data_IF_406282803813
#
_entry.id   IF_406282803813
#
_cell.length_a   1.000
_cell.length_b   1.000
_cell.length_c   1.000
_cell.angle_alpha   90.00
_cell.angle_beta   90.00
_cell.angle_gamma   90.00
#
_symmetry.space_group_name_H-M   'P 1'
#
loop_
_entity.id
_entity.type
_entity.pdbx_description
1 polymer ?
#
# COMPACT_ATOMS: atom_id res chain seq x y z
N UNK A 1 -15.21 -12.97 -37.22
CA UNK A 1 -15.41 -13.47 -35.32
C UNK A 1 -14.07 -12.47 -34.58
N UNK A 2 -14.10 -11.11 -34.57
CA UNK A 2 -12.92 -10.52 -34.57
C UNK A 2 -12.50 -10.74 -32.46
N UNK A 3 -11.35 -12.19 -32.50
CA UNK A 3 -10.63 -12.16 -31.52
C UNK A 3 -9.90 -11.56 -30.44
N UNK A 4 -10.93 -10.61 -29.39
CA UNK A 4 -10.03 -9.42 -28.96
C UNK A 4 -9.46 -9.94 -28.24
N UNK A 5 -9.45 -11.27 -27.28
CA UNK A 5 -8.38 -11.67 -26.44
C UNK A 5 -7.66 -13.17 -27.04
N UNK A 6 -5.96 -13.12 -26.22
CA UNK A 6 -5.67 -14.51 -26.80
C UNK A 6 -5.39 -15.08 -25.53
N UNK A 7 -4.45 -16.27 -25.89
CA UNK A 7 -4.24 -16.96 -24.32
C UNK A 7 -3.41 -16.77 -23.41
N UNK A 8 -2.17 -15.50 -24.32
CA UNK A 8 -1.65 -14.76 -23.02
C UNK A 8 -2.44 -14.03 -21.90
N UNK A 9 -3.43 -13.35 -22.68
CA UNK A 9 -3.68 -11.94 -22.65
C UNK A 9 -4.74 -12.92 -21.30
N UNK A 10 -5.12 -14.21 -21.42
CA UNK A 10 -5.76 -14.53 -20.36
C UNK A 10 -4.78 -15.01 -19.29
N UNK A 11 -3.74 -15.37 -19.76
CA UNK A 11 -3.11 -15.82 -18.46
C UNK A 11 -2.66 -14.64 -17.20
N UNK A 12 -2.71 -13.40 -17.66
CA UNK A 12 -2.19 -12.15 -17.31
C UNK A 12 -3.40 -11.73 -16.07
N UNK A 13 -4.62 -12.41 -16.23
CA UNK A 13 -5.73 -12.16 -15.52
C UNK A 13 -5.50 -12.27 -13.98
N UNK A 14 -5.64 -11.45 -12.99
CA UNK A 14 -5.06 -10.97 -11.77
C UNK A 14 -6.53 -12.37 -11.34
N UNK A 15 -6.64 -13.19 -10.47
CA UNK A 15 -7.30 -14.09 -10.04
C UNK A 15 -7.65 -13.94 -8.41
N UNK A 16 -6.67 -13.45 -7.40
CA UNK A 16 -6.79 -12.86 -6.31
C UNK A 16 -6.94 -11.64 -5.57
N UNK A 17 -7.69 -11.63 -4.56
CA UNK A 17 -7.98 -10.50 -3.92
C UNK A 17 -6.49 -9.85 -3.32
N UNK A 18 -5.08 -10.54 -2.85
CA UNK A 18 -4.34 -10.51 -2.47
C UNK A 18 -3.92 -10.66 -1.24
N UNK A 19 -2.47 -10.57 -0.95
CA UNK A 19 -1.72 -10.59 0.26
C UNK A 19 -1.18 -9.27 0.55
N UNK A 20 -1.15 -8.57 1.61
CA UNK A 20 -0.76 -7.27 2.15
C UNK A 20 0.24 -7.91 3.02
N UNK A 21 1.49 -7.17 2.80
CA UNK A 21 2.53 -7.55 4.01
C UNK A 21 3.13 -6.10 4.09
N UNK A 22 3.74 -5.61 5.70
CA UNK A 22 4.35 -4.76 5.74
C UNK A 22 5.68 -5.11 6.13
N UNK A 23 6.82 -4.04 5.78
CA UNK A 23 7.92 -4.80 5.83
C UNK A 23 8.67 -5.72 5.19
N UNK A 24 8.28 -6.35 4.24
CA UNK A 24 8.92 -7.27 3.67
C UNK A 24 10.14 -8.23 3.50
N UNK A 25 10.72 -9.17 4.67
CA UNK A 25 11.74 -9.28 4.70
C UNK A 25 12.72 -8.42 5.92
N UNK A 26 12.49 -7.70 6.87
CA UNK A 26 12.65 -6.95 7.40
C UNK A 26 11.97 -8.21 8.80
N UNK A 27 13.11 -7.47 9.88
CA UNK A 27 12.74 -8.16 11.69
C UNK A 27 11.18 -7.67 11.93
N UNK A 28 10.50 -6.72 11.85
CA UNK A 28 9.40 -6.22 11.99
C UNK A 28 8.21 -6.53 10.60
N UNK A 29 8.71 -7.62 10.24
CA UNK A 29 7.36 -7.86 9.15
C UNK A 29 6.27 -8.45 10.00
N UNK A 30 5.35 -7.83 9.28
CA UNK A 30 3.92 -8.21 9.32
C UNK A 30 2.75 -8.01 7.93
N UNK A 31 2.10 -9.24 8.15
CA UNK A 31 1.12 -10.17 6.90
C UNK A 31 -0.36 -9.23 7.55
N UNK A 32 -0.73 -8.30 7.06
CA UNK A 32 -2.22 -7.75 7.19
C UNK A 32 -3.50 -8.68 7.83
N UNK A 33 -3.31 -10.08 7.29
CA UNK A 33 -4.13 -11.12 7.36
C UNK A 33 -5.24 -10.69 6.21
N UNK A 34 -6.15 -11.39 7.13
CA UNK A 34 -7.61 -11.47 5.89
C UNK A 34 -7.89 -9.82 5.62
N UNK A 35 -8.49 -9.47 4.59
CA UNK A 35 -8.95 -8.34 4.42
C UNK A 35 -10.37 -8.42 3.75
N UNK A 36 -11.33 -7.43 3.60
CA UNK A 36 -12.29 -7.37 3.10
C UNK A 36 -12.25 -6.80 1.68
N UNK A 37 -12.63 -7.11 0.59
CA UNK A 37 -12.57 -6.58 -0.56
C UNK A 37 -10.80 -6.28 -1.38
N UNK A 38 -10.04 -6.52 -0.72
CA UNK A 38 -8.54 -6.74 -0.70
C UNK A 38 -7.78 -5.14 -0.63
N UNK A 39 -6.99 -4.97 -1.06
CA UNK A 39 -6.31 -3.84 -1.47
C UNK A 39 -6.56 -3.10 -2.55
N UNK A 40 -6.89 -2.12 -2.30
CA UNK A 40 -6.97 -0.86 -3.61
C UNK A 40 -5.97 0.30 -3.51
N UNK A 41 -5.17 0.40 -4.52
CA UNK A 41 -4.13 1.40 -4.59
C UNK A 41 -4.63 2.55 -5.71
N UNK A 42 -3.93 3.71 -5.19
CA UNK A 42 -4.06 4.67 -6.08
C UNK A 42 -2.95 5.61 -6.14
N UNK A 43 -2.71 5.44 -7.55
CA UNK A 43 -1.51 6.40 -7.88
C UNK A 43 -1.99 7.62 -8.59
N UNK A 44 -1.81 8.92 -8.62
CA UNK A 44 -1.79 10.00 -8.99
C UNK A 44 -1.11 11.05 -9.19
N UNK A 45 -1.17 11.09 -10.83
CA UNK A 45 0.07 11.86 -11.00
C UNK A 45 -0.51 13.37 -11.08
N UNK A 46 0.76 14.67 -10.66
CA UNK A 46 0.67 16.24 -10.62
C UNK A 46 0.73 16.33 -11.74
N UNK A 47 0.27 16.74 -12.60
CA UNK A 47 1.29 17.06 -14.63
C UNK A 47 0.69 18.56 -14.58
N UNK A 48 1.66 19.20 -14.96
CA UNK A 48 1.72 21.05 -15.26
C UNK A 48 1.71 21.25 -16.75
N UNK A 49 0.80 21.83 -17.54
CA UNK A 49 0.76 22.34 -18.40
C UNK A 49 2.05 23.26 -18.89
N UNK A 50 3.14 23.37 -19.93
CA UNK A 50 3.99 24.81 -20.29
C UNK A 50 2.79 25.54 -21.02
N UNK A 51 2.92 26.59 -20.57
CA UNK A 51 1.98 27.28 -21.35
C UNK A 51 2.86 28.55 -22.11
N UNK A 52 1.93 28.37 -23.41
CA UNK A 52 3.19 29.34 -24.24
C UNK A 52 1.97 30.24 -25.27
N UNK A 53 2.58 31.22 -25.79
CA UNK A 53 1.74 31.94 -26.88
C UNK A 53 1.92 31.45 -27.72
N UNK A 54 0.00 31.16 -28.51
CA UNK A 54 -0.92 30.61 -29.45
C UNK A 54 -0.84 29.19 -29.32
N UNK A 55 -0.87 28.71 -27.84
CA UNK A 55 -1.73 27.58 -27.41
C UNK A 55 -3.15 27.02 -27.56
N UNK A 56 -3.49 26.15 -28.33
CA UNK A 56 -5.09 25.68 -28.59
C UNK A 56 -5.14 25.37 -27.68
N UNK A 57 -4.64 24.49 -26.58
CA UNK A 57 -5.28 23.59 -25.90
C UNK A 57 -3.87 22.68 -25.17
N UNK A 58 -4.18 21.53 -24.72
CA UNK A 58 -2.89 20.82 -24.09
C UNK A 58 -2.38 19.88 -25.65
N UNK A 59 -0.45 20.41 -25.64
CA UNK A 59 0.14 20.02 -26.54
C UNK A 59 1.01 18.91 -26.24
N UNK A 60 0.97 17.97 -26.80
CA UNK A 60 1.99 16.41 -26.73
C UNK A 60 3.24 17.45 -26.25
N UNK A 61 4.39 16.48 -25.75
CA UNK A 61 5.52 17.21 -25.56
C UNK A 61 6.08 18.06 -24.45
N UNK A 62 4.92 18.98 -24.48
CA UNK A 62 4.33 20.27 -23.64
C UNK A 62 3.84 19.93 -21.77
N UNK A 63 4.37 19.10 -21.86
CA UNK A 63 3.63 18.55 -20.46
C UNK A 63 4.67 18.31 -19.23
N UNK A 64 4.92 18.51 -17.99
CA UNK A 64 5.81 18.10 -16.97
C UNK A 64 4.81 17.57 -15.61
N UNK A 65 5.57 16.38 -15.60
CA UNK A 65 5.20 15.93 -13.80
C UNK A 65 6.07 16.59 -13.03
N UNK A 66 5.44 17.42 -11.87
CA UNK A 66 6.27 17.87 -11.15
C UNK A 66 6.08 17.08 -9.73
N UNK A 67 5.19 16.21 -9.53
CA UNK A 67 4.95 15.11 -8.54
C UNK A 67 4.03 13.92 -8.89
N UNK A 68 3.87 13.14 -7.97
CA UNK A 68 3.02 11.43 -8.11
C UNK A 68 2.53 11.40 -6.33
N UNK A 69 1.15 11.87 -6.31
CA UNK A 69 0.89 11.58 -4.93
C UNK A 69 0.04 9.93 -5.36
N UNK A 70 0.35 8.87 -3.67
CA UNK A 70 0.07 7.56 -3.61
C UNK A 70 -1.22 7.60 -2.39
N UNK A 71 -1.88 6.11 -2.62
CA UNK A 71 -2.72 5.99 -1.90
C UNK A 71 -3.34 4.28 -1.45
N UNK A 72 -2.47 3.69 -0.36
CA UNK A 72 -3.35 2.95 0.02
C UNK A 72 -4.32 2.36 0.72
N UNK A 73 -5.56 1.96 0.22
CA UNK A 73 -6.48 1.57 1.16
C UNK A 73 -6.75 0.03 1.29
N UNK A 74 -6.26 -0.62 2.77
CA UNK A 74 -7.02 -1.72 3.52
C UNK A 74 -8.13 -1.64 4.29
N UNK A 75 -8.93 -2.82 3.95
CA UNK A 75 -9.73 -2.95 5.33
C UNK A 75 -9.29 -4.29 5.86
N UNK A 76 -8.70 -4.06 6.72
CA UNK A 76 -8.55 -5.62 7.71
C UNK A 76 -9.71 -5.87 8.64
N UNK A 77 -10.04 -7.10 8.55
CA UNK A 77 -10.44 -7.97 9.63
C UNK A 77 -9.76 -8.37 10.75
N UNK A 78 -8.43 -8.22 11.04
CA UNK A 78 -7.94 -8.35 12.04
C UNK A 78 -7.19 -7.59 12.92
N UNK A 79 -7.47 -7.98 14.04
CA UNK A 79 -7.14 -6.94 15.42
C UNK A 79 -6.15 -7.22 16.29
N UNK A 80 -4.89 -7.53 15.28
CA UNK A 80 -3.78 -7.69 16.28
C UNK A 80 -3.41 -6.69 17.05
N UNK A 81 -2.42 -6.60 17.99
CA UNK A 81 -1.56 -5.08 18.32
C UNK A 81 -1.13 -4.68 17.63
N UNK A 82 -0.18 -5.11 17.39
CA UNK A 82 0.82 -4.82 15.96
C UNK A 82 0.51 -4.12 14.86
N UNK A 83 -1.00 -4.61 14.44
CA UNK A 83 -1.54 -3.87 13.17
C UNK A 83 -2.48 -2.67 13.69
N UNK A 84 -3.16 -2.94 14.73
CA UNK A 84 -3.52 -1.73 15.26
C UNK A 84 -2.96 -0.26 15.45
N UNK A 85 -1.75 -0.46 16.32
CA UNK A 85 -0.10 0.45 16.34
C UNK A 85 -0.11 0.98 14.66
N UNK A 86 0.26 0.15 14.04
CA UNK A 86 0.37 0.48 12.23
C UNK A 86 -0.63 1.38 12.02
N UNK A 87 -2.13 1.92 12.34
CA UNK A 87 -3.04 2.58 12.56
C UNK A 87 -2.95 3.20 13.26
N UNK A 88 -1.83 3.99 14.40
CA UNK A 88 -2.50 4.68 14.98
C UNK A 88 -0.50 5.29 15.20
N UNK A 89 0.02 6.29 14.31
CA UNK A 89 1.42 6.69 14.24
C UNK A 89 1.74 7.16 15.16
N UNK A 90 1.11 8.15 16.17
CA UNK A 90 1.38 8.30 17.39
C UNK A 90 1.56 6.92 18.47
N UNK A 91 0.95 5.96 18.23
CA UNK A 91 0.95 5.22 19.58
C UNK A 91 2.18 4.26 19.61
N UNK A 92 2.55 3.88 21.17
CA UNK A 92 3.33 3.10 21.40
C UNK A 92 2.86 1.52 21.71
N UNK A 93 3.86 0.62 21.25
CA UNK A 93 3.42 -1.04 21.84
C UNK A 93 3.79 -1.05 22.91
N UNK A 94 4.27 -1.71 23.94
CA UNK A 94 4.52 -2.58 24.80
C UNK A 94 4.82 -3.70 24.74
N UNK A 95 5.63 -4.21 23.97
CA UNK A 95 5.68 -5.78 23.60
C UNK A 95 5.41 -7.13 24.72
N UNK A 96 5.84 -6.70 25.72
CA UNK A 96 5.66 -7.50 26.69
C UNK A 96 4.54 -7.21 27.59
N UNK A 97 3.93 -6.32 27.33
CA UNK A 97 2.23 -6.32 27.69
C UNK A 97 1.13 -6.19 26.96
N UNK A 98 1.66 -5.78 25.78
CA UNK A 98 0.47 -5.74 24.68
C UNK A 98 -0.36 -4.66 24.79
N UNK A 99 0.15 -3.56 25.40
CA UNK A 99 -0.50 -2.09 25.76
C UNK A 99 0.08 -1.22 24.71
N UNK A 100 -1.33 -0.68 24.29
CA UNK A 100 -0.61 0.27 23.42
C UNK A 100 -1.12 1.56 24.17
N UNK A 101 -0.41 2.79 23.89
CA UNK A 101 -0.45 3.97 24.81
C UNK A 101 -0.33 5.61 24.04
N UNK A 102 -0.72 6.25 24.06
CA UNK A 102 -0.75 7.26 22.92
C UNK A 102 0.71 8.01 23.39
N UNK A 103 1.45 8.29 22.27
CA UNK A 103 3.02 9.21 22.54
C UNK A 103 2.93 10.93 22.79
N UNK A 104 4.42 11.12 22.59
CA UNK A 104 4.43 12.56 22.50
C UNK A 104 4.06 12.86 21.39
N UNK A 105 3.55 14.21 21.27
CA UNK A 105 3.28 15.40 20.08
C UNK A 105 4.27 15.97 19.55
N UNK A 106 4.78 16.15 18.20
CA UNK A 106 6.05 16.15 17.65
C UNK A 106 6.10 15.46 16.40
N UNK A 107 7.64 16.13 15.66
CA UNK A 107 7.84 15.15 14.48
C UNK A 107 7.91 13.77 14.67
N UNK A 108 7.41 13.37 13.53
CA UNK A 108 6.88 11.82 13.52
C UNK A 108 8.33 11.48 13.29
N UNK A 109 8.99 10.72 13.88
CA UNK A 109 10.38 9.20 13.62
C UNK A 109 10.14 8.74 11.99
N UNK A 110 11.17 8.41 11.68
CA UNK A 110 11.16 7.88 10.43
C UNK A 110 11.20 6.29 10.49
N UNK A 111 11.72 5.82 11.99
CA UNK A 111 11.00 4.35 12.47
C UNK A 111 9.90 4.45 12.58
N UNK A 112 8.73 5.25 12.72
CA UNK A 112 7.19 5.29 12.22
C UNK A 112 6.71 5.10 10.77
N UNK A 113 7.07 4.97 10.14
CA UNK A 113 6.78 4.90 8.59
C UNK A 113 7.25 3.59 8.72
N UNK A 114 6.27 2.94 7.67
CA UNK A 114 6.34 1.22 7.28
C UNK A 114 7.52 1.44 5.91
N UNK A 115 8.50 0.90 6.07
CA UNK A 115 9.71 0.76 4.97
C UNK A 115 9.24 0.50 3.90
N UNK A 116 8.40 -0.89 3.58
CA UNK A 116 7.87 -1.37 2.74
C UNK A 116 6.40 -1.60 2.60
N UNK A 117 5.65 -1.67 1.81
CA UNK A 117 4.18 -1.97 1.98
C UNK A 117 3.83 -2.45 0.53
N UNK A 118 3.88 -4.16 0.59
CA UNK A 118 3.71 -4.83 -0.66
C UNK A 118 2.83 -5.73 -0.72
N UNK A 119 2.02 -5.11 -1.48
CA UNK A 119 0.63 -5.89 -2.50
C UNK A 119 0.77 -7.08 -3.35
N UNK A 120 0.88 -8.57 -2.82
CA UNK A 120 0.97 -9.59 -3.11
C UNK A 120 -0.20 -10.02 -4.40
N UNK A 121 -0.05 -10.50 -5.38
CA UNK A 121 -1.20 -11.10 -6.05
C UNK A 121 -0.84 -11.81 -6.91
N UNK A 122 -1.90 -13.05 -6.93
CA UNK A 122 -1.54 -14.38 -7.91
C UNK A 122 -1.91 -14.15 -9.38
N UNK A 123 -1.69 -14.52 -10.96
CA UNK A 123 -2.15 -14.59 -12.10
C UNK A 123 -2.65 -15.61 -12.53
N UNK A 124 -3.59 -16.02 -13.21
CA UNK A 124 -3.97 -16.76 -13.71
C UNK A 124 -2.89 -17.98 -14.17
N UNK A 125 -1.29 -17.63 -14.45
CA UNK A 125 -0.58 -18.12 -14.82
C UNK A 125 0.29 -19.13 -14.05
N UNK A 126 -0.38 -18.10 -12.62
CA UNK A 126 0.27 -19.08 -11.37
C UNK A 126 2.11 -18.31 -10.75
N UNK A 127 2.00 -17.12 -11.98
CA UNK A 127 2.93 -16.25 -11.50
C UNK A 127 2.44 -14.94 -10.44
N UNK A 128 3.18 -14.01 -9.70
CA UNK A 128 2.64 -13.55 -9.01
C UNK A 128 3.33 -11.99 -9.19
N UNK A 129 2.70 -11.10 -9.18
CA UNK A 129 2.70 -9.44 -9.10
C UNK A 129 2.50 -8.56 -7.83
N UNK A 130 4.13 -8.24 -7.67
CA UNK A 130 4.12 -7.57 -6.26
C UNK A 130 4.33 -6.16 -6.46
N UNK A 131 3.44 -4.98 -5.59
CA UNK A 131 3.90 -3.61 -5.67
C UNK A 131 3.79 -3.32 -4.57
N UNK A 132 5.37 -2.91 -4.63
CA UNK A 132 6.01 -2.17 -3.62
C UNK A 132 5.65 -0.88 -3.41
N UNK A 133 5.59 -0.57 -1.96
CA UNK A 133 5.28 1.10 -1.87
C UNK A 133 6.20 1.09 -1.01
N UNK A 134 6.52 2.55 -0.54
CA UNK A 134 8.23 2.96 0.41
C UNK A 134 7.47 4.05 1.00
N UNK A 135 8.16 4.18 2.74
CA UNK A 135 7.62 5.06 3.28
C UNK A 135 6.45 5.45 3.91
N UNK A 136 5.68 4.34 4.19
CA UNK A 136 3.92 4.38 4.27
C UNK A 136 3.57 4.77 5.74
N UNK A 137 2.55 5.44 5.35
CA UNK A 137 2.09 6.26 7.23
C UNK A 137 0.65 6.28 6.93
N UNK A 138 0.32 5.91 7.96
CA UNK A 138 -1.48 5.80 8.01
C UNK A 138 -1.88 7.26 8.78
N UNK A 139 -2.62 8.20 7.66
CA UNK A 139 -2.92 9.79 7.63
C UNK A 139 -4.46 9.43 7.82
N UNK A 140 -5.37 8.21 7.69
CA UNK A 140 -6.04 8.53 8.07
C UNK A 140 -7.14 8.37 9.08
N UNK A 141 -8.07 8.40 9.76
CA UNK A 141 -9.13 8.45 10.77
C UNK A 141 -8.90 6.90 11.44
N UNK A 142 -8.41 6.28 12.59
CA UNK A 142 -8.23 4.82 12.96
C UNK A 142 -9.80 5.07 13.47
N UNK A 143 -10.62 4.10 13.55
CA UNK A 143 -11.62 3.60 13.71
C UNK A 143 -11.90 2.33 14.41
N UNK A 144 -12.40 1.79 15.50
CA UNK A 144 -12.33 0.96 16.32
C UNK A 144 -14.32 0.51 16.42
N UNK A 145 -14.76 0.08 16.15
CA UNK A 145 -16.57 -0.46 16.11
C UNK A 145 -16.57 -1.51 16.44
N UNK A 146 -17.46 -1.75 18.01
CA UNK A 146 -17.31 -3.30 18.43
C UNK A 146 -19.48 -3.18 18.17
N UNK A 147 -19.52 -3.66 17.62
CA UNK A 147 -21.00 -4.21 16.96
C UNK A 147 -21.43 -5.97 17.22
N UNK A 148 -22.55 -5.99 17.32
CA UNK A 148 -23.30 -7.36 17.89
C UNK A 148 -23.38 -8.01 16.61
N UNK A 149 -22.87 -9.58 16.67
CA UNK A 149 -23.25 -9.85 15.25
C UNK A 149 -22.41 -9.01 13.92
N UNK A 150 -21.26 -8.93 13.82
CA UNK A 150 -20.40 -8.49 13.04
C UNK A 150 -19.06 -8.14 13.18
N UNK A 151 -18.28 -8.48 12.48
CA UNK A 151 -17.06 -8.38 12.21
C UNK A 151 -16.36 -6.91 12.23
N UNK A 152 -14.93 -6.95 13.21
CA UNK A 152 -14.72 -5.83 13.50
C UNK A 152 -13.93 -5.40 12.06
N UNK A 153 -14.39 -4.27 11.60
CA UNK A 153 -13.32 -3.60 10.62
C UNK A 153 -12.09 -2.16 10.77
N UNK A 154 -11.11 -2.77 10.05
CA UNK A 154 -9.80 -1.83 10.25
C UNK A 154 -9.80 -0.99 9.14
N UNK A 155 -10.30 0.12 8.62
CA UNK A 155 -9.64 1.07 7.56
C UNK A 155 -8.36 1.84 8.23
N UNK A 156 -7.37 0.74 7.22
CA UNK A 156 -6.34 1.71 6.87
C UNK A 156 -5.58 2.45 5.49
N UNK A 157 -5.50 3.81 5.81
CA UNK A 157 -5.39 4.50 5.23
C UNK A 157 -4.27 4.97 4.66
N UNK A 158 -3.24 4.37 3.88
CA UNK A 158 -1.32 4.42 4.49
C UNK A 158 -1.25 5.51 2.72
N UNK A 159 -0.60 6.59 3.05
CA UNK A 159 0.38 7.18 2.42
C UNK A 159 1.79 7.15 2.34
N UNK A 160 2.22 6.49 0.96
CA UNK A 160 3.53 6.45 0.63
C UNK A 160 4.09 8.02 0.66
N UNK A 161 5.60 8.31 1.33
CA UNK A 161 6.45 9.11 1.03
C UNK A 161 7.57 8.90 0.74
N UNK A 162 8.47 10.63 -0.17
CA UNK A 162 9.75 10.89 0.06
C UNK A 162 10.40 10.78 0.86
N UNK A 163 11.67 10.38 0.30
CA UNK A 163 12.97 10.50 1.83
C UNK A 163 13.35 11.90 1.48
N UNK A 164 13.76 12.42 2.40
CA UNK A 164 14.18 13.71 2.84
C UNK A 164 15.80 14.07 1.02
N UNK A 165 16.36 12.91 1.29
CA UNK A 165 17.55 12.73 0.40
C UNK A 165 16.98 12.58 -1.23
N UNK A 166 15.67 12.48 -1.63
CA UNK A 166 15.00 12.12 -2.99
C UNK A 166 15.61 10.84 -3.45
N UNK A 167 16.02 9.66 -2.28
CA UNK A 167 16.93 8.79 -3.06
C UNK A 167 15.74 7.51 -3.37
N UNK A 168 14.16 7.68 -2.34
CA UNK A 168 13.39 6.51 -2.76
C UNK A 168 12.50 7.25 -4.03
N UNK A 169 12.31 6.24 -4.20
CA UNK A 169 10.81 6.35 -5.28
C UNK A 169 10.05 5.54 -4.37
N UNK A 170 8.61 6.47 -4.89
CA UNK A 170 7.17 6.10 -3.89
C UNK A 170 6.81 4.51 -4.34
N UNK A 171 6.55 3.74 -5.50
CA UNK A 171 6.39 2.47 -5.93
C UNK A 171 7.65 1.68 -6.63
N UNK A 172 6.90 0.47 -6.71
CA UNK A 172 7.84 -0.28 -7.74
C UNK A 172 6.83 -1.23 -7.86
N UNK A 173 6.86 -2.24 -9.23
CA UNK A 173 6.12 -3.15 -9.83
C UNK A 173 6.96 -4.03 -10.08
N UNK A 174 6.75 -5.38 -9.72
CA UNK A 174 7.67 -6.59 -10.12
C UNK A 174 6.62 -7.90 -10.12
N UNK A 175 7.55 -8.18 -11.57
CA UNK A 175 6.90 -9.82 -11.35
C UNK A 175 7.90 -10.72 -10.78
N UNK A 176 6.96 -12.09 -10.35
CA UNK A 176 7.90 -13.01 -9.54
C UNK A 176 7.17 -14.70 -9.98
N UNK A 177 7.65 -15.56 -10.62
CA UNK A 177 7.73 -16.94 -10.88
C UNK A 177 7.43 -17.84 -9.86
N UNK A 178 7.70 -17.09 -8.72
CA UNK A 178 7.07 -17.76 -7.18
C UNK A 178 6.63 -16.63 -5.85
N UNK A 179 5.85 -17.32 -5.17
CA UNK A 179 5.22 -15.85 -3.98
C UNK A 179 6.49 -15.76 -3.14
N UNK A 180 6.64 -14.24 -3.49
CA UNK A 180 8.07 -14.06 -2.70
C UNK A 180 7.96 -14.45 -0.54
N UNK A 181 6.62 -14.74 -0.24
CA UNK A 181 6.55 -15.18 1.07
C UNK A 181 7.35 -16.46 1.52
N UNK A 182 7.62 -16.59 2.58
CA UNK A 182 8.01 -17.74 2.91
C UNK A 182 6.68 -18.00 4.07
N UNK A 183 5.72 -18.55 3.97
CA UNK A 183 4.90 -19.43 4.86
C UNK A 183 5.83 -19.98 5.73
N UNK A 184 6.49 -19.60 6.88
CA UNK A 184 7.21 -20.67 7.69
C UNK A 184 6.39 -21.53 8.50
N UNK A 185 6.08 -22.63 8.19
CA UNK A 185 5.55 -23.65 8.59
C UNK A 185 5.65 -24.09 9.86
#
# INVERSE_FOLDING_TARGET
>A
MLRVFTENDVKKIQIDEGIVVFNMGQDDELIVGPTRGGAEMTITPEIRDIEFDGRRGKTAGMQVIDGEDAAIKIISLCCSQELLQRGLPNAVLNKETGVITQGNFGVISTEKYLKTIDVITQMLDGTYKVLTFNYGLHEGAFTYKAAPKAENEHNLEIIPHYTIDDSSRLYKIEDYDTCPITTGE
#
